data_IF_921063033936
#
_entry.id   IF_921063033936
#
_cell.length_a   1.000
_cell.length_b   1.000
_cell.length_c   1.000
_cell.angle_alpha   90.00
_cell.angle_beta   90.00
_cell.angle_gamma   90.00
#
_symmetry.space_group_name_H-M   'P 1'
#
loop_
_entity.id
_entity.type
_entity.pdbx_description
1 polymer ?
#
# COMPACT_ATOMS: atom_id res chain seq x y z
N UNK A 1 2.77 -24.47 -7.28
CA UNK A 1 1.86 -23.45 -8.67
C UNK A 1 3.42 -22.38 -8.48
N UNK A 2 3.65 -22.12 -9.61
CA UNK A 2 3.98 -21.42 -10.06
C UNK A 2 3.99 -19.88 -9.84
N UNK A 3 4.24 -18.74 -8.99
CA UNK A 3 3.49 -17.48 -8.96
C UNK A 3 4.40 -16.18 -8.99
N UNK A 4 4.01 -15.66 -10.57
CA UNK A 4 4.52 -14.23 -10.23
C UNK A 4 3.90 -13.26 -9.92
N UNK A 5 4.83 -12.35 -9.12
CA UNK A 5 4.03 -10.98 -8.39
C UNK A 5 4.91 -10.26 -9.28
N UNK A 6 3.90 -9.10 -9.76
CA UNK A 6 4.42 -7.84 -10.08
C UNK A 6 3.85 -6.98 -9.20
N UNK A 7 4.96 -5.73 -9.13
CA UNK A 7 5.10 -4.57 -8.10
C UNK A 7 5.75 -5.70 -6.63
N UNK A 8 6.23 -6.13 -6.91
CA UNK A 8 6.75 -6.73 -5.29
C UNK A 8 7.69 -6.57 -4.48
N UNK A 9 8.27 -5.00 -4.43
CA UNK A 9 9.18 -4.33 -3.93
C UNK A 9 7.80 -3.47 -3.54
N UNK A 10 6.94 -3.23 -3.75
CA UNK A 10 5.93 -2.19 -3.13
C UNK A 10 5.42 -2.42 -1.50
N UNK A 11 4.76 -1.77 -0.88
CA UNK A 11 4.07 -1.72 0.41
C UNK A 11 3.22 -3.50 -0.09
N UNK A 12 2.08 -3.12 -0.97
CA UNK A 12 1.29 -4.56 -0.51
C UNK A 12 2.23 -5.69 -1.36
N UNK A 13 2.75 -5.05 -2.81
CA UNK A 13 3.27 -6.45 -3.19
C UNK A 13 4.45 -7.26 -2.43
N UNK A 14 5.71 -6.53 -1.44
CA UNK A 14 6.49 -7.51 -0.61
C UNK A 14 5.60 -8.26 0.47
N UNK A 15 4.43 -8.00 1.03
CA UNK A 15 3.87 -8.98 1.79
C UNK A 15 2.90 -9.90 0.78
N UNK A 16 2.48 -9.52 -0.42
CA UNK A 16 2.08 -10.38 -1.50
C UNK A 16 3.05 -11.94 -1.51
N UNK A 17 4.71 -11.58 -1.37
CA UNK A 17 5.56 -12.29 -1.61
C UNK A 17 6.00 -13.30 -0.62
N UNK A 18 5.98 -12.13 0.35
CA UNK A 18 6.20 -13.00 2.00
C UNK A 18 4.94 -13.73 2.35
N UNK A 19 3.89 -13.42 2.02
CA UNK A 19 2.71 -14.27 2.40
C UNK A 19 3.03 -15.37 1.39
N UNK A 20 3.05 -15.81 0.73
CA UNK A 20 3.14 -16.63 -0.87
C UNK A 20 4.41 -17.52 -0.17
N UNK A 21 5.13 -17.23 -0.19
CA UNK A 21 6.65 -17.81 0.21
C UNK A 21 6.16 -19.24 1.65
N UNK A 22 5.28 -18.21 2.66
CA UNK A 22 5.04 -18.93 3.55
C UNK A 22 4.12 -19.99 3.98
N UNK A 23 2.89 -20.15 2.42
CA UNK A 23 2.70 -20.58 2.14
C UNK A 23 2.81 -22.29 0.92
N UNK A 24 4.08 -21.64 0.63
CA UNK A 24 4.85 -22.42 0.03
C UNK A 24 4.66 -22.78 -1.51
N UNK A 25 4.45 -21.39 -1.92
CA UNK A 25 4.52 -21.51 -3.13
C UNK A 25 5.83 -20.94 -3.69
N UNK A 26 5.94 -21.63 -5.27
CA UNK A 26 7.47 -20.58 -5.91
C UNK A 26 7.57 -19.76 -6.37
N UNK A 27 7.73 -18.33 -5.71
CA UNK A 27 7.46 -17.44 -6.22
C UNK A 27 8.64 -16.39 -7.06
N UNK A 28 8.03 -15.98 -8.20
CA UNK A 28 9.11 -15.01 -8.92
C UNK A 28 8.64 -13.57 -9.30
N UNK A 29 9.55 -12.43 -8.55
CA UNK A 29 8.97 -11.40 -8.82
C UNK A 29 9.68 -10.44 -9.73
N UNK A 30 8.90 -9.93 -10.61
CA UNK A 30 9.20 -9.31 -12.31
C UNK A 30 9.79 -7.72 -10.94
N UNK A 31 10.92 -7.72 -11.36
CA UNK A 31 11.74 -6.41 -10.98
C UNK A 31 12.35 -5.54 -11.57
N UNK A 32 12.41 -3.84 -11.33
CA UNK A 32 13.04 -3.32 -12.71
C UNK A 32 14.74 -3.07 -11.99
N UNK A 33 15.29 -3.50 -11.24
CA UNK A 33 16.24 -3.28 -10.33
C UNK A 33 16.63 -4.32 -9.62
N UNK A 34 17.47 -5.63 -9.52
CA UNK A 34 17.96 -6.56 -8.51
C UNK A 34 18.17 -5.83 -7.34
N UNK A 35 18.97 -4.99 -7.68
CA UNK A 35 19.88 -4.40 -6.50
C UNK A 35 18.50 -3.61 -5.05
N UNK A 36 17.74 -3.42 -5.87
CA UNK A 36 16.21 -3.11 -4.61
C UNK A 36 15.49 -3.88 -4.75
N UNK A 37 15.75 -4.75 -4.88
CA UNK A 37 15.03 -5.94 -4.51
C UNK A 37 15.38 -7.16 -4.34
N UNK A 38 17.00 -7.01 -3.56
CA UNK A 38 17.83 -8.35 -3.18
C UNK A 38 17.08 -8.47 -1.96
N UNK A 39 16.36 -7.91 -1.31
CA UNK A 39 15.83 -8.56 0.48
C UNK A 39 14.76 -9.56 0.09
N UNK A 40 14.33 -9.72 -1.24
CA UNK A 40 13.05 -10.40 -1.61
C UNK A 40 13.62 -11.77 -2.04
N UNK A 41 14.72 -11.80 -2.52
CA UNK A 41 15.92 -12.78 -3.03
C UNK A 41 16.30 -13.58 -1.60
N UNK A 42 17.16 -12.88 -0.85
CA UNK A 42 17.27 -13.33 0.87
C UNK A 42 15.58 -13.94 1.45
N UNK A 43 14.30 -13.48 1.19
CA UNK A 43 13.52 -14.21 1.59
C UNK A 43 12.93 -16.19 0.84
N UNK A 44 14.06 -15.95 -0.62
CA UNK A 44 13.67 -17.13 -1.12
C UNK A 44 12.97 -17.17 -2.30
N UNK A 45 12.79 -15.89 -2.78
CA UNK A 45 11.86 -15.68 -4.28
C UNK A 45 13.13 -15.40 -5.30
N UNK A 46 12.42 -15.92 -6.73
CA UNK A 46 13.15 -16.00 -7.87
C UNK A 46 13.13 -14.11 -8.31
N UNK A 47 14.40 -13.44 -8.47
CA UNK A 47 13.97 -12.44 -9.32
C UNK A 47 14.15 -12.56 -10.88
N UNK A 48 13.07 -11.75 -11.61
CA UNK A 48 13.63 -11.81 -13.26
C UNK A 48 12.91 -10.01 -13.42
N UNK A 49 14.28 -9.71 -14.27
CA UNK A 49 14.31 -8.46 -14.30
C UNK A 49 13.13 -8.40 -15.21
N UNK A 50 12.17 -7.39 -15.43
CA UNK A 50 11.74 -6.67 -16.52
C UNK A 50 10.97 -5.42 -15.75
N UNK A 51 9.93 -4.67 -16.76
CA UNK A 51 9.26 -3.60 -16.81
C UNK A 51 7.99 -3.71 -17.53
N UNK A 52 7.02 -3.14 -16.35
CA UNK A 52 5.55 -3.54 -17.18
C UNK A 52 5.67 -2.29 -18.26
N UNK A 53 6.30 -1.35 -18.43
CA UNK A 53 6.44 -0.23 -19.75
C UNK A 53 7.32 -0.70 -20.67
N UNK A 54 7.92 -2.02 -20.17
CA UNK A 54 8.71 -2.31 -21.66
C UNK A 54 7.91 -3.94 -21.76
N UNK A 55 6.97 -4.14 -22.35
CA UNK A 55 6.46 -5.37 -23.54
C UNK A 55 7.40 -6.97 -23.47
N UNK A 56 8.37 -6.32 -23.95
CA UNK A 56 9.06 -7.19 -24.53
C UNK A 56 9.71 -8.02 -23.58
N UNK A 57 9.88 -7.65 -22.75
CA UNK A 57 10.80 -7.94 -20.77
C UNK A 57 9.52 -9.31 -20.13
N UNK A 58 8.17 -9.14 -20.74
CA UNK A 58 7.32 -10.28 -20.01
C UNK A 58 7.16 -11.70 -20.14
N UNK A 59 7.55 -11.70 -21.27
CA UNK A 59 7.51 -13.14 -21.55
C UNK A 59 8.64 -13.92 -21.31
N UNK A 60 9.47 -13.47 -20.74
CA UNK A 60 10.61 -14.28 -20.25
C UNK A 60 10.24 -14.20 -18.50
N UNK A 61 9.27 -13.20 -17.81
CA UNK A 61 8.80 -13.40 -16.55
C UNK A 61 7.74 -14.50 -16.62
N UNK A 62 7.13 -14.69 -17.70
CA UNK A 62 5.78 -15.36 -17.36
C UNK A 62 6.30 -16.79 -17.91
N UNK A 63 7.69 -17.27 -18.40
CA UNK A 63 7.51 -18.26 -18.59
C UNK A 63 7.72 -19.15 -17.04
N UNK A 64 6.55 -20.48 -17.63
CA UNK A 64 6.70 -21.54 -17.08
C UNK A 64 5.75 -20.97 -15.17
N UNK A 65 4.69 -20.10 -15.78
CA UNK A 65 3.89 -19.41 -14.33
C UNK A 65 2.62 -19.71 -14.53
N UNK A 66 1.94 -20.06 -13.48
CA UNK A 66 0.50 -20.72 -13.43
C UNK A 66 -0.04 -19.43 -12.98
N UNK A 67 -0.11 -18.76 -12.18
CA UNK A 67 -0.28 -17.46 -11.79
C UNK A 67 0.32 -16.55 -11.61
N UNK A 68 -0.91 -15.24 -11.33
CA UNK A 68 -0.24 -13.97 -11.31
C UNK A 68 -0.88 -13.39 -10.32
N UNK A 69 -0.26 -12.35 -9.36
CA UNK A 69 -0.59 -11.71 -8.66
C UNK A 69 -0.01 -10.00 -8.94
N UNK A 70 -1.09 -9.64 -9.04
CA UNK A 70 -0.55 -8.00 -9.82
C UNK A 70 -0.54 -6.67 -8.80
N UNK A 71 0.00 -6.37 -7.64
CA UNK A 71 0.17 -5.01 -6.80
C UNK A 71 0.71 -4.13 -7.78
N UNK A 72 1.11 -4.06 -9.13
CA UNK A 72 2.15 -2.72 -9.60
C UNK A 72 0.90 -1.82 -9.73
N UNK A 73 1.66 -0.20 -9.55
CA UNK A 73 0.93 0.84 -9.38
C UNK A 73 1.99 2.02 -9.88
N UNK A 74 2.08 3.04 -10.22
CA UNK A 74 3.01 3.50 -10.58
C UNK A 74 2.71 4.55 -9.66
N UNK A 75 4.51 5.03 -8.96
CA UNK A 75 4.36 5.13 -7.75
C UNK A 75 4.54 6.81 -7.34
N UNK A 76 4.05 7.71 -6.51
CA UNK A 76 4.19 8.89 -6.22
C UNK A 76 5.37 9.96 -6.90
N UNK A 77 6.82 9.21 -7.00
CA UNK A 77 8.20 9.73 -7.24
C UNK A 77 8.85 9.07 -8.11
N UNK A 78 8.13 8.21 -8.96
CA UNK A 78 8.28 7.74 -10.77
C UNK A 78 8.09 8.67 -11.41
N UNK A 79 9.15 9.31 -12.35
CA UNK A 79 8.93 9.85 -13.57
C UNK A 79 7.92 9.27 -14.95
N UNK A 80 7.28 8.20 -14.85
CA UNK A 80 6.54 7.65 -15.61
C UNK A 80 4.95 8.17 -15.14
N UNK A 81 3.98 8.69 -15.87
CA UNK A 81 2.54 8.91 -15.69
C UNK A 81 1.97 7.48 -15.60
N UNK A 82 0.70 7.92 -15.17
CA UNK A 82 -0.18 6.67 -14.52
C UNK A 82 -0.57 6.15 -15.32
N UNK A 83 -0.92 6.11 -16.41
CA UNK A 83 -1.30 5.92 -17.95
C UNK A 83 -0.12 4.75 -18.51
N UNK A 84 1.28 5.00 -18.89
CA UNK A 84 1.86 4.56 -19.13
C UNK A 84 2.36 2.88 -18.18
N UNK A 85 2.30 2.81 -17.07
CA UNK A 85 2.40 2.12 -15.75
C UNK A 85 0.94 1.05 -15.63
N UNK A 86 0.06 2.17 -15.39
CA UNK A 86 -1.73 1.53 -14.72
C UNK A 86 -2.54 0.49 -15.62
N UNK A 87 -2.30 1.45 -16.95
CA UNK A 87 -3.39 1.24 -18.12
C UNK A 87 -2.44 0.55 -19.52
N UNK A 88 -1.22 1.24 -20.12
CA UNK A 88 -0.36 0.41 -21.07
C UNK A 88 0.31 -0.36 -20.92
N UNK A 89 0.57 -0.85 -19.29
CA UNK A 89 1.89 -1.75 -18.82
C UNK A 89 0.43 -2.85 -18.10
N UNK A 90 -0.38 -2.49 -17.32
CA UNK A 90 -1.48 -3.74 -17.42
C UNK A 90 -2.23 -4.14 -18.51
N UNK A 91 -2.47 -3.84 -19.76
CA UNK A 91 -3.02 -4.87 -20.83
C UNK A 91 -1.50 -5.66 -21.45
N UNK A 92 -0.40 -4.94 -21.59
CA UNK A 92 0.80 -5.37 -21.97
C UNK A 92 0.69 -7.01 -20.94
N UNK A 93 0.79 -6.82 -19.88
CA UNK A 93 0.81 -7.79 -18.68
C UNK A 93 0.03 -9.32 -18.71
N UNK A 94 -1.44 -8.20 -19.05
CA UNK A 94 -2.41 -8.98 -18.82
C UNK A 94 -2.53 -10.32 -20.50
N UNK A 95 -2.26 -9.40 -21.62
CA UNK A 95 -2.34 -10.21 -23.24
C UNK A 95 -0.61 -11.07 -22.53
N UNK A 96 -0.04 -10.58 -22.56
CA UNK A 96 1.25 -11.49 -21.89
C UNK A 96 1.13 -12.85 -21.08
N UNK A 97 0.19 -12.57 -19.99
CA UNK A 97 -0.27 -13.77 -18.98
C UNK A 97 -1.29 -14.61 -20.17
N UNK A 98 -2.29 -14.28 -20.64
CA UNK A 98 -2.73 -15.07 -21.61
C UNK A 98 -2.08 -15.79 -22.70
N UNK A 99 -0.93 -15.12 -23.21
CA UNK A 99 -0.82 -15.87 -24.21
C UNK A 99 0.83 -16.93 -23.47
N UNK A 100 1.05 -16.80 -22.23
CA UNK A 100 1.99 -17.79 -21.72
C UNK A 100 1.57 -19.01 -20.77
N UNK A 101 -0.60 -18.42 -21.16
CA UNK A 101 -1.14 -20.07 -20.30
C UNK A 101 -1.32 -19.41 -18.84
N UNK A 102 -1.28 -18.82 -18.64
CA UNK A 102 -1.28 -18.46 -17.32
C UNK A 102 -3.29 -18.86 -16.42
N UNK A 103 -2.90 -19.58 -15.28
CA UNK A 103 -4.13 -19.89 -15.00
C UNK A 103 -5.16 -19.30 -14.27
N UNK A 104 -4.74 -18.56 -13.80
CA UNK A 104 -5.31 -17.57 -12.15
C UNK A 104 -4.14 -16.00 -12.29
N UNK A 105 -5.37 -15.04 -12.99
CA UNK A 105 -4.67 -13.51 -12.52
C UNK A 105 -5.97 -13.01 -11.24
N UNK A 106 -4.75 -12.36 -10.80
CA UNK A 106 -5.22 -11.59 -9.14
C UNK A 106 -4.76 -10.40 -9.46
N UNK A 107 -5.79 -9.32 -9.20
CA UNK A 107 -5.52 -7.91 -9.85
C UNK A 107 -6.16 -7.14 -8.44
N UNK A 108 -5.25 -6.26 -8.16
CA UNK A 108 -5.74 -5.16 -7.24
C UNK A 108 -6.23 -4.06 -7.91
N UNK A 109 -7.33 -3.50 -7.30
CA UNK A 109 -7.83 -2.56 -7.95
C UNK A 109 -8.70 -1.74 -6.42
N UNK A 110 -9.18 -0.48 -6.98
CA UNK A 110 -9.79 0.58 -6.05
C UNK A 110 -11.32 0.52 -6.25
N UNK A 111 -11.72 0.20 -4.62
CA UNK A 111 -12.90 0.39 -4.01
C UNK A 111 -13.81 1.89 -5.31
N UNK A 112 -14.88 1.52 -5.50
CA UNK A 112 -16.09 2.83 -6.59
C UNK A 112 -15.16 2.97 -7.53
N UNK A 113 -14.21 2.48 -8.31
CA UNK A 113 -13.44 2.81 -9.10
C UNK A 113 -14.71 3.39 -10.41
N UNK A 114 -15.29 2.33 -10.91
CA UNK A 114 -16.17 3.03 -11.67
C UNK A 114 -17.26 4.32 -11.47
N UNK A 115 -17.01 4.15 -9.98
CA UNK A 115 -18.00 5.89 -9.58
C UNK A 115 -16.99 6.93 -9.85
N UNK A 116 -16.24 6.96 -10.31
CA UNK A 116 -15.32 8.68 -10.44
C UNK A 116 -14.56 8.77 -11.48
N UNK A 117 -15.34 8.22 -13.15
CA UNK A 117 -14.93 8.30 -14.18
C UNK A 117 -13.95 9.50 -14.43
N UNK A 118 -14.39 10.87 -13.97
CA UNK A 118 -13.24 12.12 -13.72
C UNK A 118 -12.06 12.16 -13.50
N UNK A 119 -11.91 11.07 -12.79
CA UNK A 119 -10.57 11.06 -11.77
C UNK A 119 -9.86 9.89 -12.15
N UNK A 120 -8.39 10.29 -13.09
CA UNK A 120 -7.34 9.74 -14.44
C UNK A 120 -7.43 7.95 -13.46
N UNK A 121 -7.14 8.24 -12.14
CA UNK A 121 -6.29 6.82 -11.65
C UNK A 121 -7.72 5.76 -11.20
N UNK A 122 -8.82 6.26 -10.69
CA UNK A 122 -10.22 5.57 -11.10
C UNK A 122 -10.98 5.11 -12.28
N UNK A 123 -10.61 5.86 -13.64
CA UNK A 123 -11.13 5.46 -14.41
C UNK A 123 -9.97 4.46 -14.74
N UNK A 124 -8.68 4.70 -15.24
CA UNK A 124 -7.73 3.24 -15.45
C UNK A 124 -8.16 2.22 -14.67
N UNK A 125 -8.33 2.55 -13.47
CA UNK A 125 -8.53 1.13 -12.88
C UNK A 125 -9.86 0.67 -13.23
N UNK A 126 -10.99 0.86 -13.72
CA UNK A 126 -11.93 0.62 -14.15
C UNK A 126 -11.56 -0.23 -15.17
N UNK A 127 -11.30 0.66 -16.48
CA UNK A 127 -11.14 0.33 -17.14
C UNK A 127 -9.95 -1.20 -17.57
N UNK A 128 -9.10 -1.54 -16.74
CA UNK A 128 -8.30 -2.49 -16.64
C UNK A 128 -9.02 -3.75 -16.03
N UNK A 129 -10.63 -3.43 -14.94
CA UNK A 129 -11.14 -4.53 -14.56
C UNK A 129 -11.86 -4.81 -15.63
N UNK A 130 -12.39 -4.32 -16.65
CA UNK A 130 -13.12 -4.57 -18.04
C UNK A 130 -12.47 -5.10 -18.52
N UNK A 131 -10.88 -4.64 -19.08
CA UNK A 131 -10.56 -5.19 -19.63
C UNK A 131 -9.63 -7.09 -19.47
N UNK A 132 -9.63 -6.87 -18.41
CA UNK A 132 -9.04 -8.45 -17.53
C UNK A 132 -10.39 -9.36 -17.41
N UNK A 133 -12.20 -8.74 -17.23
CA UNK A 133 -12.70 -9.60 -17.28
C UNK A 133 -13.28 -9.94 -18.84
N UNK A 134 -13.03 -9.63 -20.20
CA UNK A 134 -13.13 -9.44 -21.38
C UNK A 134 -11.96 -10.24 -21.76
N UNK A 135 -10.93 -10.35 -21.07
CA UNK A 135 -9.31 -11.07 -21.67
C UNK A 135 -9.58 -12.64 -22.14
N UNK A 136 -10.50 -13.27 -21.49
CA UNK A 136 -10.75 -14.53 -21.31
C UNK A 136 -9.93 -15.55 -19.93
N UNK A 137 -8.84 -14.67 -18.85
CA UNK A 137 -8.74 -15.51 -18.31
C UNK A 137 -9.49 -15.63 -17.10
N UNK A 138 -8.96 -16.45 -16.41
CA UNK A 138 -9.20 -16.87 -14.94
C UNK A 138 -9.00 -16.04 -13.67
N UNK A 139 -9.86 -14.59 -13.69
CA UNK A 139 -9.49 -13.51 -12.83
C UNK A 139 -9.95 -13.60 -11.23
N UNK A 140 -9.44 -12.81 -10.43
CA UNK A 140 -9.95 -12.24 -8.93
C UNK A 140 -9.85 -11.26 -9.02
N UNK A 141 -10.76 -9.98 -8.77
CA UNK A 141 -10.68 -8.64 -8.82
C UNK A 141 -10.38 -8.23 -7.47
N UNK A 142 -9.57 -7.62 -6.43
CA UNK A 142 -9.52 -6.84 -5.00
C UNK A 142 -9.55 -5.89 -4.94
N UNK A 143 -10.71 -5.63 -4.53
CA UNK A 143 -11.10 -3.66 -4.99
C UNK A 143 -10.58 -2.77 -3.39
N UNK A 144 -9.74 -2.23 -3.83
CA UNK A 144 -9.30 -1.57 -1.56
C UNK A 144 -9.76 -0.21 -1.73
N UNK A 145 -10.06 0.40 -0.56
CA UNK A 145 -9.91 1.63 -0.24
C UNK A 145 -8.87 2.19 0.01
N UNK A 146 -7.52 1.45 1.03
CA UNK A 146 -6.69 2.70 1.93
C UNK A 146 -5.94 1.88 2.01
N UNK A 147 -4.45 1.99 3.07
CA UNK A 147 -3.70 1.08 3.65
C UNK A 147 -3.21 1.20 5.02
N UNK A 148 -3.42 0.88 6.13
CA UNK A 148 -3.17 1.43 7.33
C UNK A 148 -1.82 2.03 7.51
N UNK A 149 -0.80 1.11 6.48
CA UNK A 149 0.66 1.71 6.27
C UNK A 149 1.15 3.06 5.78
N UNK A 150 0.41 3.59 5.51
CA UNK A 150 0.21 4.96 4.98
C UNK A 150 0.01 5.76 5.99
N UNK A 151 -0.93 5.87 6.91
CA UNK A 151 -1.78 6.58 8.31
C UNK A 151 -0.12 6.79 8.98
N UNK A 152 0.91 5.93 8.90
CA UNK A 152 1.77 6.10 9.96
C UNK A 152 2.84 7.78 9.33
N UNK A 153 2.64 7.58 8.09
CA UNK A 153 3.76 8.73 7.79
C UNK A 153 3.01 9.99 7.43
N UNK A 154 1.46 9.60 7.58
CA UNK A 154 0.37 10.84 7.21
C UNK A 154 0.24 11.26 8.11
N UNK A 155 0.11 10.45 9.76
CA UNK A 155 -0.70 10.89 10.75
C UNK A 155 0.44 10.76 11.81
N UNK A 156 1.12 9.21 12.20
CA UNK A 156 1.51 8.94 13.62
C UNK A 156 3.16 9.53 13.64
N UNK A 157 3.94 9.75 12.64
CA UNK A 157 5.08 10.11 12.41
C UNK A 157 5.24 11.96 12.51
N UNK A 158 4.22 13.12 12.10
CA UNK A 158 4.12 14.21 12.45
C UNK A 158 3.55 14.67 13.77
N UNK A 159 2.81 13.58 14.15
CA UNK A 159 2.62 13.72 15.54
C UNK A 159 3.69 13.60 16.65
N UNK A 160 4.56 12.74 16.67
CA UNK A 160 5.48 12.77 17.16
C UNK A 160 6.48 13.33 17.14
N UNK A 161 6.79 13.88 16.01
CA UNK A 161 7.46 14.88 15.86
C UNK A 161 7.45 16.20 15.82
N UNK A 162 6.37 16.30 16.44
CA UNK A 162 5.66 18.01 16.63
C UNK A 162 5.55 18.74 15.06
N UNK A 163 5.28 17.91 14.01
CA UNK A 163 5.20 18.69 12.94
C UNK A 163 3.59 18.59 12.71
N UNK A 164 3.25 19.90 11.99
CA UNK A 164 2.02 19.93 10.84
C UNK A 164 1.25 19.01 10.09
N UNK A 165 0.52 18.12 11.03
CA UNK A 165 -0.69 17.25 10.24
C UNK A 165 -2.12 18.16 9.49
N UNK A 166 -1.75 17.59 8.35
CA UNK A 166 -2.44 18.29 7.22
C UNK A 166 -3.83 17.38 6.52
N UNK A 167 -4.87 18.29 6.73
CA UNK A 167 -5.67 17.35 6.74
C UNK A 167 -6.66 18.58 5.18
N UNK A 168 -6.99 17.77 4.34
CA UNK A 168 -7.79 18.20 2.91
C UNK A 168 -9.68 18.14 3.14
N UNK A 169 -9.78 19.08 2.82
CA UNK A 169 -11.07 19.03 2.56
C UNK A 169 -12.16 18.65 3.86
N UNK A 170 -13.11 18.59 3.37
CA UNK A 170 -14.23 17.28 4.29
C UNK A 170 -13.55 15.89 3.85
N UNK A 171 -12.99 15.44 5.12
CA UNK A 171 -12.18 13.89 4.94
C UNK A 171 -13.27 13.54 4.55
N UNK A 172 -13.43 12.49 3.81
CA UNK A 172 -14.26 10.66 3.46
C UNK A 172 -13.68 9.99 4.79
N UNK A 173 -14.47 9.13 5.33
CA UNK A 173 -14.00 7.85 6.03
C UNK A 173 -13.66 6.72 5.19
N UNK A 174 -12.79 6.52 5.87
CA UNK A 174 -11.90 4.84 4.57
C UNK A 174 -11.70 4.29 5.80
N UNK A 175 -12.26 3.26 4.96
CA UNK A 175 -12.24 1.64 6.02
C UNK A 175 -10.47 1.21 5.47
N UNK A 176 -9.48 1.43 6.01
CA UNK A 176 -8.32 0.86 5.81
C UNK A 176 -8.31 -0.55 6.28
N UNK A 177 -7.38 -1.12 5.45
CA UNK A 177 -7.13 -2.80 5.48
C UNK A 177 -5.40 -2.87 6.23
N UNK A 178 -4.81 -3.76 6.30
CA UNK A 178 -3.60 -4.04 6.28
C UNK A 178 -3.11 -4.83 4.99
N UNK A 179 -1.98 -4.11 4.70
CA UNK A 179 -1.57 -5.03 3.91
C UNK A 179 -0.85 -6.38 3.88
N UNK A 180 -1.07 -6.52 4.88
CA UNK A 180 -0.83 -8.43 5.36
C UNK A 180 -1.89 -8.94 5.23
N UNK A 181 -2.73 -8.32 5.28
CA UNK A 181 -4.47 -9.13 5.24
C UNK A 181 -4.95 -9.20 4.23
N UNK A 182 -5.00 -7.92 2.97
CA UNK A 182 -4.94 -8.26 1.64
C UNK A 182 -4.20 -8.80 1.03
N UNK A 183 -2.77 -9.27 1.38
CA UNK A 183 -2.12 -10.29 1.06
C UNK A 183 -2.28 -11.42 1.18
N UNK A 184 -3.17 -11.50 2.56
CA UNK A 184 -4.02 -13.22 2.87
C UNK A 184 -4.88 -13.58 1.88
N UNK A 185 -5.77 -12.27 1.71
CA UNK A 185 -7.06 -12.51 0.82
C UNK A 185 -6.25 -12.87 -0.81
N UNK A 186 -5.28 -12.13 -1.16
CA UNK A 186 -4.60 -12.37 -2.82
C UNK A 186 -4.26 -13.54 -2.75
N UNK A 187 -3.42 -14.52 -1.63
CA UNK A 187 -2.77 -15.24 -1.78
C UNK A 187 -3.57 -16.73 -1.78
N UNK A 188 -4.97 -16.51 -1.11
CA UNK A 188 -6.51 -17.20 -0.52
C UNK A 188 -7.13 -17.57 -1.81
N UNK A 189 -7.00 -16.29 -2.89
CA UNK A 189 -8.17 -16.39 -3.47
C UNK A 189 -7.44 -17.98 -4.85
N UNK A 190 -6.09 -17.76 -4.72
CA UNK A 190 -5.30 -18.52 -5.50
C UNK A 190 -5.73 -20.49 -5.70
N UNK A 191 -6.34 -20.45 -4.42
CA UNK A 191 -7.16 -21.64 -3.98
C UNK A 191 -8.63 -22.03 -3.58
N UNK A 192 -9.60 -20.93 -3.93
CA UNK A 192 -10.93 -20.49 -3.46
C UNK A 192 -11.60 -20.50 -5.26
N UNK A 193 -12.18 -21.94 -5.43
CA UNK A 193 -12.91 -21.94 -6.83
C UNK A 193 -13.77 -19.85 -6.66
N UNK A 194 -14.62 -20.26 -6.19
CA UNK A 194 -15.68 -19.59 -5.84
C UNK A 194 -15.25 -17.81 -5.96
N UNK A 195 -13.85 -17.62 -5.97
CA UNK A 195 -13.56 -16.50 -6.40
C UNK A 195 -13.03 -16.22 -7.87
N UNK A 196 -12.80 -17.50 -8.57
CA UNK A 196 -13.08 -17.37 -9.89
C UNK A 196 -14.00 -16.18 -10.95
N UNK A 197 -13.51 -15.65 -11.60
CA UNK A 197 -14.01 -14.30 -12.57
C UNK A 197 -15.32 -13.55 -11.60
N UNK A 198 -14.64 -13.01 -10.21
CA UNK A 198 -15.07 -12.40 -9.61
C UNK A 198 -14.69 -11.41 -8.82
N UNK A 199 -15.43 -9.83 -8.57
CA UNK A 199 -14.63 -8.68 -7.79
C UNK A 199 -15.13 -8.90 -6.37
N UNK A 200 -14.44 -8.41 -5.43
CA UNK A 200 -14.50 -8.53 -4.02
C UNK A 200 -13.86 -7.17 -3.80
N UNK A 201 -14.83 -6.58 -2.58
CA UNK A 201 -14.55 -5.55 -1.63
C UNK A 201 -13.35 -5.81 -0.92
N UNK A 202 -12.19 -5.99 -0.74
CA UNK A 202 -11.12 -5.73 0.37
C UNK A 202 -10.56 -4.67 1.44
N UNK A 203 -11.43 -4.23 2.21
CA UNK A 203 -11.40 -3.51 2.74
C UNK A 203 -11.45 -3.57 4.35
N UNK A 204 -11.06 -2.24 5.41
CA UNK A 204 -11.42 -2.84 7.15
C UNK A 204 -12.84 -2.40 7.23
N UNK A 205 -12.52 -3.27 8.51
CA UNK A 205 -13.93 -3.53 9.25
C UNK A 205 -14.62 -2.49 9.38
N UNK A 206 -13.83 -1.19 9.52
CA UNK A 206 -14.72 0.16 9.96
C UNK A 206 -13.69 1.14 8.96
N UNK A 207 -14.65 2.61 8.70
CA UNK A 207 -14.16 3.17 8.07
C UNK A 207 -14.16 4.78 9.08
N UNK A 208 -12.92 4.66 9.16
CA UNK A 208 -12.26 6.18 9.74
C UNK A 208 -12.37 7.42 9.44
N UNK A 209 -12.68 8.50 10.00
CA UNK A 209 -12.50 9.78 9.32
C UNK A 209 -10.85 10.36 10.03
N UNK A 210 -10.34 11.22 9.70
CA UNK A 210 -9.21 11.61 9.49
C UNK A 210 -8.82 12.22 11.08
N UNK A 211 -10.05 12.66 11.43
CA UNK A 211 -10.04 13.58 12.91
C UNK A 211 -10.35 12.59 13.85
N UNK A 212 -10.47 11.15 13.74
CA UNK A 212 -10.50 9.41 14.75
C UNK A 212 -9.31 9.73 14.59
N UNK A 213 -8.46 9.26 13.31
CA UNK A 213 -7.23 8.91 13.60
C UNK A 213 -6.03 9.80 14.26
N UNK A 214 -6.46 10.69 14.24
CA UNK A 214 -5.36 12.10 14.71
C UNK A 214 -5.79 11.79 16.45
N UNK A 215 -6.72 12.29 16.90
CA UNK A 215 -7.38 11.53 18.48
C UNK A 215 -6.84 10.33 18.58
N UNK A 216 -6.56 9.36 17.91
CA UNK A 216 -6.09 7.77 18.60
C UNK A 216 -4.57 8.15 18.52
N UNK A 217 -4.26 8.92 17.49
CA UNK A 217 -2.65 8.99 17.34
C UNK A 217 -2.35 10.10 18.73
N UNK A 218 -2.79 11.09 18.78
CA UNK A 218 -2.61 11.97 20.16
C UNK A 218 -2.74 10.97 21.55
N UNK A 219 -3.62 10.06 21.67
CA UNK A 219 -4.03 9.43 22.63
C UNK A 219 -2.83 8.46 22.93
N UNK A 220 -2.38 7.52 21.82
CA UNK A 220 -0.94 6.70 21.89
C UNK A 220 0.15 7.40 22.57
N UNK A 221 0.19 8.77 21.57
CA UNK A 221 1.35 9.14 21.79
C UNK A 221 1.87 10.42 23.10
N UNK A 222 0.22 10.97 23.53
CA UNK A 222 1.14 11.71 24.78
C UNK A 222 0.90 12.91 23.90
N UNK A 223 1.39 13.44 22.59
CA UNK A 223 1.49 14.38 21.94
C UNK A 223 0.14 14.90 21.21
N UNK A 224 0.18 16.50 21.78
CA UNK A 224 -0.76 17.07 20.64
C UNK A 224 -0.40 17.44 19.24
N UNK A 225 -1.51 17.48 18.22
CA UNK A 225 -1.31 17.32 16.44
C UNK A 225 -1.83 18.44 16.68
N UNK A 226 -0.85 19.17 15.58
CA UNK A 226 -0.43 20.51 15.03
C UNK A 226 -1.08 20.31 13.57
N UNK A 227 -2.83 20.48 13.70
CA UNK A 227 -3.68 20.73 12.57
C UNK A 227 -3.40 21.31 11.70
N UNK A 228 -3.26 21.53 10.25
CA UNK A 228 -3.49 22.29 9.53
C UNK A 228 -4.44 21.93 8.26
N UNK A 229 -5.61 22.92 8.29
CA UNK A 229 -6.78 22.38 7.12
C UNK A 229 -6.29 23.09 5.81
N UNK A 230 -6.40 22.50 4.50
CA UNK A 230 -6.34 23.22 3.67
C UNK A 230 -7.48 22.67 2.80
N UNK A 231 -8.26 24.32 2.67
CA UNK A 231 -9.36 24.36 1.93
C UNK A 231 -9.47 23.56 0.22
N UNK A 232 -10.31 22.63 0.14
CA UNK A 232 -10.57 22.17 -1.23
C UNK A 232 -10.67 23.23 -2.41
N UNK A 233 -11.17 24.09 -2.29
CA UNK A 233 -10.66 25.20 -3.35
C UNK A 233 -9.47 25.39 -3.15
N UNK A 234 -8.56 25.46 -2.96
CA UNK A 234 -6.55 26.15 -3.18
C UNK A 234 -6.50 24.57 -3.92
N UNK A 235 -6.78 23.52 -3.26
CA UNK A 235 -6.49 21.96 -4.01
C UNK A 235 -6.85 21.89 -5.11
N UNK A 236 -7.80 22.43 -5.29
CA UNK A 236 -8.77 22.71 -7.45
C UNK A 236 -7.59 23.34 -7.99
N UNK A 237 -7.49 24.75 -7.64
CA UNK A 237 -7.16 25.73 -7.92
C UNK A 237 -4.90 25.24 -8.29
N UNK A 238 -4.71 24.67 -7.61
CA UNK A 238 -3.49 24.15 -7.62
C UNK A 238 -3.42 22.82 -8.46
N UNK A 239 -4.72 22.13 -8.94
CA UNK A 239 -4.38 21.28 -9.72
C UNK A 239 -4.61 21.62 -11.20
N UNK A 240 -5.77 22.61 -11.14
CA UNK A 240 -5.91 23.40 -12.37
C UNK A 240 -4.59 24.32 -12.82
N UNK A 241 -3.74 25.01 -12.08
CA UNK A 241 -2.68 25.45 -12.63
C UNK A 241 -1.53 23.71 -13.06
N UNK A 242 -0.96 22.96 -12.29
CA UNK A 242 -0.75 22.12 -12.63
C UNK A 242 -0.59 21.38 -13.83
N UNK A 243 -2.35 21.18 -14.43
CA UNK A 243 -2.58 20.88 -15.62
C UNK A 243 -2.07 21.69 -16.67
N UNK A 244 -2.05 22.79 -16.66
CA UNK A 244 -1.39 23.82 -17.43
C UNK A 244 0.33 23.32 -18.24
N UNK A 245 0.69 22.77 -16.86
CA UNK A 245 2.42 22.29 -17.62
C UNK A 245 2.73 20.54 -17.58
N UNK A 246 2.65 19.94 -18.92
CA UNK A 246 2.93 18.60 -19.30
C UNK A 246 3.79 18.25 -17.86
N UNK A 247 4.80 18.42 -17.41
CA UNK A 247 5.91 17.82 -16.71
C UNK A 247 4.94 17.83 -15.18
N UNK A 248 4.08 18.39 -14.63
CA UNK A 248 3.51 18.68 -13.52
C UNK A 248 2.20 17.53 -14.10
N UNK A 249 1.83 16.59 -15.05
CA UNK A 249 0.52 16.22 -15.01
C UNK A 249 0.08 15.26 -13.83
N UNK A 250 1.46 14.67 -14.10
CA UNK A 250 1.41 12.86 -13.06
C UNK A 250 1.20 13.86 -11.33
N UNK A 251 1.12 15.33 -11.31
CA UNK A 251 0.40 15.76 -9.78
C UNK A 251 -1.24 15.94 -10.01
N UNK A 252 -1.10 16.71 -10.67
CA UNK A 252 -2.70 16.95 -11.11
C UNK A 252 -3.42 15.50 -11.43
N UNK A 253 -3.28 14.63 -11.62
CA UNK A 253 -3.55 13.20 -11.83
C UNK A 253 -4.05 12.74 -10.47
N UNK A 254 -2.53 12.70 -9.78
CA UNK A 254 -2.69 12.23 -7.80
C UNK A 254 -4.08 13.16 -7.31
N UNK A 255 -3.23 14.90 -7.33
CA UNK A 255 -4.38 15.99 -6.63
C UNK A 255 -5.84 15.25 -7.04
N UNK A 256 -6.47 14.85 -8.47
CA UNK A 256 -7.33 14.64 -8.73
C UNK A 256 -7.81 13.26 -7.53
N UNK A 257 -7.10 12.24 -7.27
CA UNK A 257 -7.48 11.41 -6.58
C UNK A 257 -7.89 11.85 -4.97
N UNK A 258 -6.89 12.79 -4.66
CA UNK A 258 -6.95 13.61 -3.02
C UNK A 258 -8.22 13.57 -3.25
N UNK A 259 -9.04 14.62 -4.55
CA UNK A 259 -10.18 15.52 -3.74
C UNK A 259 -11.25 14.56 -3.64
N UNK A 260 -11.23 13.41 -4.18
CA UNK A 260 -12.19 11.85 -4.12
C UNK A 260 -12.46 11.68 -2.55
N UNK A 261 -11.01 11.54 -1.84
CA UNK A 261 -10.93 11.42 -0.76
C UNK A 261 -11.18 12.54 0.47
N UNK A 262 -10.91 13.89 -0.36
CA UNK A 262 -11.38 15.01 0.41
C UNK A 262 -13.10 15.60 0.05
N UNK A 263 -13.68 14.76 -0.33
CA UNK A 263 -14.81 14.96 -0.97
C UNK A 263 -16.24 14.61 -0.06
N UNK A 264 -15.67 14.02 1.22
CA UNK A 264 -16.57 13.47 2.20
C UNK A 264 -17.70 12.12 2.18
N UNK A 265 -17.31 11.82 1.12
CA UNK A 265 -18.39 10.71 0.55
C UNK A 265 -17.39 9.48 1.23
N UNK A 266 -18.17 8.31 1.95
CA UNK A 266 -17.29 7.54 2.81
C UNK A 266 -16.69 6.33 1.80
N UNK A 267 -15.13 5.83 1.75
CA UNK A 267 -14.90 4.31 1.22
C UNK A 267 -14.80 3.35 2.33
N UNK A 268 -16.02 3.17 1.71
CA UNK A 268 -16.50 1.38 2.83
C UNK A 268 -16.85 0.88 2.01
N UNK A 269 -17.17 -0.80 1.92
CA UNK A 269 -17.92 -1.68 1.53
C UNK A 269 -18.71 -2.77 3.03
N UNK A 270 -19.50 -3.88 2.56
CA UNK A 270 -19.80 -4.70 3.38
C UNK A 270 -19.04 -5.87 2.75
N UNK A 271 -17.88 -6.43 3.73
CA UNK A 271 -17.03 -7.23 3.95
C UNK A 271 -18.29 -9.04 4.19
N UNK A 272 -19.14 -9.20 4.43
CA UNK A 272 -19.87 -10.35 4.84
C UNK A 272 -19.46 -11.78 3.92
N UNK A 273 -19.61 -11.20 2.56
CA UNK A 273 -19.21 -12.39 1.51
C UNK A 273 -18.09 -12.64 1.72
N UNK A 274 -17.65 -11.64 1.23
CA UNK A 274 -15.64 -11.62 1.15
C UNK A 274 -15.34 -12.50 2.47
N UNK A 275 -15.38 -12.07 3.26
CA UNK A 275 -15.08 -13.09 4.65
C UNK A 275 -15.92 -14.58 4.80
N UNK A 276 -16.80 -14.60 4.08
CA UNK A 276 -17.59 -16.42 3.98
C UNK A 276 -16.78 -16.93 3.14
N UNK A 277 -17.00 -16.40 1.62
CA UNK A 277 -16.10 -17.06 0.47
C UNK A 277 -14.90 -17.42 0.71
N UNK A 278 -13.90 -16.30 0.61
CA UNK A 278 -12.24 -16.67 1.16
C UNK A 278 -12.17 -17.41 2.63
N UNK A 279 -13.56 -17.59 3.26
CA UNK A 279 -13.16 -18.85 4.74
C UNK A 279 -12.38 -17.84 5.49
N UNK A 280 -12.05 -16.98 5.64
CA UNK A 280 -11.52 -15.91 6.72
C UNK A 280 -12.35 -15.06 7.60
N UNK A 281 -12.15 -15.48 9.39
CA UNK A 281 -13.20 -14.77 10.08
C UNK A 281 -12.31 -13.41 10.22
N UNK A 282 -13.59 -12.41 10.30
CA UNK A 282 -13.11 -10.83 10.39
C UNK A 282 -12.01 -10.63 11.91
N UNK A 283 -12.62 -11.49 12.47
CA UNK A 283 -11.43 -11.49 13.66
C UNK A 283 -9.87 -11.86 13.70
N UNK A 284 -9.66 -12.19 12.51
CA UNK A 284 -8.17 -12.77 11.80
C UNK A 284 -7.12 -11.37 11.54
N UNK A 285 -8.47 -10.33 11.13
CA UNK A 285 -8.19 -9.47 10.38
C UNK A 285 -7.40 -7.99 11.51
N UNK A 286 -6.37 -7.63 10.82
CA UNK A 286 -5.89 -6.00 11.73
C UNK A 286 -6.65 -4.93 11.63
N UNK A 287 -7.54 -5.05 13.04
CA UNK A 287 -7.84 -3.70 13.35
C UNK A 287 -6.71 -1.92 12.98
N UNK A 288 -7.08 -0.98 12.97
CA UNK A 288 -6.86 0.47 13.05
C UNK A 288 -5.96 0.37 14.14
N UNK A 289 -7.32 0.39 15.33
CA UNK A 289 -7.14 0.48 16.00
C UNK A 289 -5.43 -0.29 16.87
N UNK A 290 -5.50 -1.83 16.78
CA UNK A 290 -4.41 -2.79 17.20
C UNK A 290 -2.81 -2.53 16.39
N UNK A 291 -3.42 -1.56 14.85
CA UNK A 291 -2.20 -1.87 14.05
C UNK A 291 -1.40 -0.31 14.69
N UNK A 292 -2.01 0.86 15.02
CA UNK A 292 -1.57 2.17 15.70
C UNK A 292 -1.29 1.69 17.08
N UNK A 293 -1.67 1.11 17.76
CA UNK A 293 -1.32 0.43 19.74
C UNK A 293 0.21 -0.02 19.01
N UNK A 294 0.26 -1.21 18.13
CA UNK A 294 1.50 -2.01 17.94
C UNK A 294 2.90 -1.26 17.63
N UNK A 295 2.23 0.44 16.29
CA UNK A 295 3.30 1.14 15.74
C UNK A 295 3.88 1.54 17.40
N UNK A 296 2.93 2.42 17.88
CA UNK A 296 3.32 3.43 18.96
C UNK A 296 4.18 2.66 20.40
N UNK A 297 3.65 1.27 20.35
CA UNK A 297 3.98 0.60 21.62
C UNK A 297 5.22 0.54 21.45
N UNK A 298 5.97 -0.61 20.06
CA UNK A 298 7.01 -0.16 19.76
C UNK A 298 8.46 0.99 19.63
N UNK A 299 7.90 2.12 19.04
CA UNK A 299 8.67 3.46 19.19
C UNK A 299 8.58 3.74 20.72
N UNK A 300 7.87 3.53 21.40
CA UNK A 300 7.84 4.21 22.29
C UNK A 300 8.78 3.38 23.52
N UNK A 301 8.97 2.03 23.07
CA UNK A 301 9.85 0.93 23.94
C UNK A 301 11.43 1.35 23.31
N UNK A 302 11.34 1.90 22.45
CA UNK A 302 12.78 2.22 21.48
C UNK A 302 12.77 3.07 22.13
N UNK A 303 12.05 4.09 22.20
CA UNK A 303 12.61 5.43 22.91
C UNK A 303 13.48 5.51 24.43
N UNK A 304 12.41 4.78 24.84
CA UNK A 304 12.69 4.37 26.43
C UNK A 304 14.18 3.86 26.55
N UNK A 305 14.77 2.85 25.67
CA UNK A 305 15.97 2.29 25.58
C UNK A 305 17.06 3.32 25.28
N UNK A 306 16.53 4.12 24.53
CA UNK A 306 17.53 5.13 24.17
C UNK A 306 18.02 6.16 25.70
N UNK A 307 16.98 6.55 25.53
CA UNK A 307 17.03 7.58 26.89
C UNK A 307 17.64 7.04 27.91
N UNK A 308 17.15 5.77 28.12
CA UNK A 308 17.96 4.77 29.77
C UNK A 308 19.72 4.59 29.04
N UNK A 309 19.93 4.18 27.74
CA UNK A 309 21.16 4.22 27.56
C UNK A 309 22.33 5.60 27.60
N UNK A 310 21.42 6.79 27.03
CA UNK A 310 22.34 8.20 27.41
C UNK A 310 22.04 8.48 28.77
N UNK A 311 21.74 8.21 29.57
CA UNK A 311 21.45 8.37 31.10
C UNK A 311 22.36 7.73 31.90
N UNK A 312 22.87 6.00 31.12
CA UNK A 312 24.02 5.02 31.36
C UNK A 312 25.21 5.61 31.15
N UNK A 313 25.40 6.17 29.95
CA UNK A 313 26.46 7.01 29.99
C UNK A 313 27.13 8.13 30.26
N UNK A 314 25.86 8.97 30.59
CA UNK A 314 26.38 10.64 31.30
C UNK A 314 26.89 9.84 32.42
N UNK A 315 26.16 9.06 33.27
CA UNK A 315 26.18 8.61 35.10
C UNK A 315 27.91 7.91 34.22
N UNK A 316 28.16 7.10 33.49
CA UNK A 316 29.83 6.64 33.39
C UNK A 316 30.69 7.29 32.70
N UNK A 317 30.59 8.72 32.23
CA UNK A 317 30.98 9.87 31.57
C UNK A 317 31.47 11.40 33.23
N UNK A 318 30.35 11.26 34.13
CA UNK A 318 30.33 11.83 35.25
C UNK A 318 31.43 10.97 36.42
N UNK A 319 31.37 9.82 36.01
CA UNK A 319 32.20 9.11 36.76
C UNK A 319 33.66 8.90 37.03
N UNK A 320 33.85 8.98 35.35
CA UNK A 320 35.52 9.15 34.63
C UNK A 320 35.88 10.48 35.34
N UNK A 321 35.13 11.63 35.07
CA UNK A 321 35.45 12.88 35.74
C UNK A 321 36.11 13.10 36.82
N UNK A 322 34.96 12.69 38.02
CA UNK A 322 35.06 12.34 39.16
C UNK A 322 36.60 11.50 39.76
N UNK A 323 36.66 10.42 38.97
CA UNK A 323 38.23 9.85 39.19
C UNK A 323 39.43 10.49 38.22
N UNK A 324 39.44 11.34 37.87
CA UNK A 324 40.43 12.18 37.20
C UNK A 324 40.76 13.44 37.72
N UNK A 325 40.18 13.96 38.79
CA UNK A 325 40.31 14.90 39.40
C UNK A 325 41.19 14.84 40.95
N UNK A 326 42.59 15.45 40.79
CA UNK A 326 43.27 14.77 41.33
C UNK A 326 43.23 15.80 43.04
N UNK A 327 43.09 14.68 44.22
CA UNK A 327 43.05 15.27 45.64
C UNK A 327 44.37 16.29 45.68
N UNK A 328 43.88 17.66 45.07
CA UNK A 328 44.58 18.73 45.61
C UNK A 328 44.80 18.63 47.47
N UNK A 329 46.25 18.29 47.39
CA UNK A 329 46.75 18.44 49.17
C UNK A 329 47.28 19.53 49.14
#
# INVERSE_FOLDING_TARGET
MNLLVVGATGTLGRQVVRRALDEGYEVRCLVRSFRRAAFLKEWGAELVQGDLCKPDTLPAALAGITAVIDAATARATDSLNIKAVDWDGQVALIQAAKAAGVERFVFFSILDADKYPDVPLMEIKHCVEDFLAESGLNYTILQTSGFLQGLIGQYAIPILEKQAVWVMGNTSAIAYMDTQDLAKFAVRSLKVSETVNRTFPVVGTRAWEAYEIIRLCERLSGQEAKVTRMPLGLLRGVRRIARFFQWTWNIADRLAFTEVIAAGKPLNAPMDETYAVFGIDPSETTTLEGYLQDYFGRIMKKLKEIEYEKEKAKEREQARRLKRTPFKK
#
